data_IF_736419739916
#
_entry.id   IF_736419739916
#
_cell.length_a   1.000
_cell.length_b   1.000
_cell.length_c   1.000
_cell.angle_alpha   90.00
_cell.angle_beta   90.00
_cell.angle_gamma   90.00
#
_symmetry.space_group_name_H-M   'P 1'
#
loop_
_entity.id
_entity.type
_entity.pdbx_description
1 polymer ?
#
# COMPACT_ATOMS: atom_id res chain seq x y z
N UNK A 1 25.20 -16.13 -8.34
CA UNK A 1 25.09 -14.67 -7.28
C UNK A 1 25.10 -13.37 -8.66
N UNK A 2 25.37 -13.54 -9.89
CA UNK A 2 25.26 -12.23 -10.81
C UNK A 2 24.20 -12.06 -11.05
N UNK A 3 23.13 -13.82 -11.39
CA UNK A 3 22.22 -13.33 -12.12
C UNK A 3 21.08 -12.20 -10.88
N UNK A 4 20.97 -12.35 -9.79
CA UNK A 4 20.18 -11.82 -8.30
C UNK A 4 20.54 -10.25 -9.06
N UNK A 5 21.29 -9.89 -9.37
CA UNK A 5 22.13 -8.46 -9.25
C UNK A 5 21.51 -7.49 -10.82
N UNK A 6 21.46 -8.83 -11.97
CA UNK A 6 20.80 -8.47 -13.04
C UNK A 6 19.12 -8.14 -12.51
N UNK A 7 18.45 -9.35 -12.11
CA UNK A 7 17.41 -9.59 -11.93
C UNK A 7 16.52 -7.98 -11.12
N UNK A 8 17.52 -7.67 -10.21
CA UNK A 8 17.06 -6.19 -9.23
C UNK A 8 17.40 -5.28 -9.93
N UNK A 9 17.98 -4.91 -10.60
CA UNK A 9 18.37 -4.16 -11.79
C UNK A 9 17.03 -3.90 -12.62
N UNK A 10 16.68 -5.36 -13.02
CA UNK A 10 15.60 -5.36 -14.02
C UNK A 10 14.34 -4.65 -13.21
N UNK A 11 13.77 -5.24 -12.19
CA UNK A 11 12.84 -4.62 -11.41
C UNK A 11 12.68 -3.05 -11.07
N UNK A 12 13.66 -2.77 -10.65
CA UNK A 12 14.39 -1.48 -10.56
C UNK A 12 13.90 -0.75 -11.41
N UNK A 13 14.03 -1.23 -12.75
CA UNK A 13 13.76 -0.30 -13.98
C UNK A 13 12.55 -0.87 -14.28
N UNK A 14 11.22 -1.29 -13.58
CA UNK A 14 10.50 -1.78 -13.51
C UNK A 14 10.04 -2.87 -14.55
N UNK A 15 10.75 -3.06 -15.02
CA UNK A 15 10.60 -4.67 -16.23
C UNK A 15 10.54 -6.23 -15.25
N UNK A 16 9.35 -6.68 -14.70
CA UNK A 16 8.97 -7.81 -14.38
C UNK A 16 9.54 -8.76 -14.71
N UNK A 17 9.43 -8.63 -16.32
CA UNK A 17 9.21 -10.01 -17.33
C UNK A 17 10.37 -10.27 -17.52
N UNK A 18 11.46 -9.48 -17.67
CA UNK A 18 13.00 -9.89 -17.67
C UNK A 18 13.22 -10.43 -16.62
N UNK A 19 13.29 -9.68 -14.93
CA UNK A 19 13.46 -10.60 -13.79
C UNK A 19 13.06 -11.86 -13.63
N UNK A 20 11.79 -12.17 -13.83
CA UNK A 20 11.21 -13.56 -14.57
C UNK A 20 12.18 -14.48 -15.30
N UNK A 21 12.12 -14.08 -16.04
CA UNK A 21 12.63 -14.81 -17.13
C UNK A 21 14.05 -15.26 -16.45
N UNK A 22 15.31 -14.31 -16.34
CA UNK A 22 16.69 -13.98 -15.81
C UNK A 22 16.47 -15.09 -14.02
N UNK A 23 15.42 -15.15 -13.49
CA UNK A 23 15.17 -15.57 -12.08
C UNK A 23 14.56 -17.39 -12.24
N UNK A 24 13.96 -17.90 -13.21
CA UNK A 24 13.03 -18.89 -13.66
C UNK A 24 14.23 -19.91 -14.44
N UNK A 25 15.35 -19.04 -15.17
CA UNK A 25 16.42 -20.00 -15.46
C UNK A 25 17.00 -20.74 -14.70
N UNK A 26 17.08 -20.09 -13.13
CA UNK A 26 18.16 -20.67 -11.95
C UNK A 26 16.70 -20.82 -11.13
N UNK A 27 15.66 -21.15 -10.64
CA UNK A 27 14.59 -21.38 -9.82
C UNK A 27 14.83 -23.29 -9.71
N UNK A 28 15.05 -23.97 -10.53
CA UNK A 28 15.32 -25.36 -10.62
C UNK A 28 16.56 -25.64 -9.50
N UNK A 29 17.17 -24.75 -9.46
CA UNK A 29 19.17 -24.90 -8.64
C UNK A 29 18.49 -24.57 -7.36
N UNK A 30 18.05 -23.25 -7.29
CA UNK A 30 18.06 -22.12 -6.29
C UNK A 30 16.71 -22.15 -5.10
N UNK A 31 15.69 -23.48 -5.65
CA UNK A 31 14.58 -23.74 -4.92
C UNK A 31 14.43 -23.23 -4.00
N UNK A 32 15.33 -23.42 -2.67
CA UNK A 32 15.25 -23.27 -1.47
C UNK A 32 16.37 -21.84 -1.26
N UNK A 33 16.41 -20.81 -2.06
CA UNK A 33 17.01 -19.29 -1.64
C UNK A 33 15.65 -18.34 -1.42
N UNK A 34 15.93 -18.17 -0.43
CA UNK A 34 14.99 -16.43 -0.28
C UNK A 34 15.08 -15.86 -0.91
N UNK A 35 16.16 -15.34 -1.71
CA UNK A 35 16.49 -14.27 -2.40
C UNK A 35 15.84 -14.49 -3.87
N UNK A 36 15.83 -16.01 -4.15
CA UNK A 36 15.22 -15.91 -5.51
C UNK A 36 13.52 -15.60 -5.47
N UNK A 37 13.24 -16.61 -3.99
CA UNK A 37 11.71 -16.94 -4.05
C UNK A 37 11.13 -15.37 -4.10
N UNK A 38 11.99 -14.07 -2.59
CA UNK A 38 11.28 -12.90 -2.64
C UNK A 38 11.56 -12.13 -3.77
N UNK A 39 12.00 -12.42 -5.02
CA UNK A 39 12.09 -11.49 -5.97
C UNK A 39 11.40 -12.33 -7.22
N UNK A 40 11.50 -13.05 -7.23
CA UNK A 40 10.23 -13.66 -8.15
C UNK A 40 8.93 -13.82 -8.06
N UNK A 41 8.37 -13.51 -5.91
CA UNK A 41 6.96 -13.39 -5.91
C UNK A 41 7.18 -11.31 -6.11
N UNK A 42 7.98 -10.57 -5.99
CA UNK A 42 7.80 -9.19 -6.05
C UNK A 42 8.11 -8.94 -7.46
N UNK A 43 8.77 -9.96 -8.55
CA UNK A 43 8.75 -9.56 -10.30
C UNK A 43 6.87 -9.99 -10.40
N UNK A 44 6.49 -11.15 -9.55
CA UNK A 44 4.88 -10.94 -10.01
C UNK A 44 3.84 -10.45 -10.15
N UNK A 45 4.57 -10.00 -8.70
CA UNK A 45 3.44 -8.39 -7.88
C UNK A 45 3.39 -7.64 -8.96
N UNK A 46 4.57 -7.28 -9.59
CA UNK A 46 5.03 -5.79 -10.30
C UNK A 46 3.88 -6.13 -11.34
N UNK A 47 4.23 -7.82 -12.40
CA UNK A 47 3.53 -7.95 -13.14
C UNK A 47 1.14 -8.13 -13.14
N UNK A 48 1.02 -7.74 -11.52
CA UNK A 48 -0.17 -8.04 -11.30
C UNK A 48 -0.53 -9.36 -11.10
N UNK A 49 0.21 -10.23 -11.49
CA UNK A 49 0.30 -11.92 -11.46
C UNK A 49 0.21 -12.35 -9.69
N UNK A 50 -1.08 -11.93 -8.77
CA UNK A 50 -1.25 -12.28 -7.53
C UNK A 50 -1.05 -13.50 -7.49
N UNK A 51 -1.54 -14.63 -8.46
CA UNK A 51 -1.38 -16.17 -8.33
C UNK A 51 0.05 -16.31 -7.89
N UNK A 52 1.08 -16.23 -8.60
CA UNK A 52 2.40 -16.49 -8.57
C UNK A 52 3.10 -15.74 -7.68
N UNK A 53 2.85 -14.38 -7.66
CA UNK A 53 3.29 -13.79 -6.37
C UNK A 53 3.19 -14.22 -5.51
N UNK A 54 1.69 -15.05 -4.68
CA UNK A 54 1.43 -15.34 -4.14
C UNK A 54 2.27 -16.80 -3.28
N UNK A 55 2.44 -17.46 -4.16
CA UNK A 55 3.06 -18.71 -4.37
C UNK A 55 4.60 -18.54 -3.96
N UNK A 56 5.10 -17.83 -4.92
CA UNK A 56 6.76 -17.50 -4.63
C UNK A 56 7.14 -16.78 -3.25
N UNK A 57 6.06 -15.74 -2.77
CA UNK A 57 6.29 -15.33 -1.49
C UNK A 57 6.20 -15.87 -0.09
N UNK A 58 5.09 -16.95 -0.34
CA UNK A 58 5.11 -18.10 0.40
C UNK A 58 5.80 -19.05 1.12
N UNK A 59 6.49 -19.55 -0.20
CA UNK A 59 7.89 -19.99 -0.10
C UNK A 59 9.05 -19.36 0.22
N UNK A 60 9.13 -17.68 0.10
CA UNK A 60 10.02 -17.46 0.91
C UNK A 60 9.95 -17.15 1.97
N UNK A 61 8.46 -17.22 3.00
CA UNK A 61 8.24 -17.00 4.24
C UNK A 61 8.64 -18.71 4.94
N UNK A 62 8.37 -19.64 4.07
CA UNK A 62 8.82 -20.83 4.60
C UNK A 62 10.54 -20.84 4.97
N UNK A 63 11.19 -20.27 4.04
CA UNK A 63 12.33 -20.45 4.04
C UNK A 63 13.49 -18.95 5.91
N UNK A 64 12.18 -17.90 5.56
CA UNK A 64 12.55 -17.01 6.20
C UNK A 64 11.42 -16.56 6.68
N UNK A 65 11.16 -16.89 7.81
CA UNK A 65 9.34 -16.79 8.46
C UNK A 65 9.25 -15.33 8.98
N UNK A 66 10.35 -14.32 9.59
CA UNK A 66 10.69 -13.03 10.19
C UNK A 66 10.71 -12.08 9.04
N UNK A 67 10.66 -12.34 7.69
CA UNK A 67 10.90 -11.66 6.49
C UNK A 67 9.74 -10.59 6.72
N UNK A 68 9.62 -9.22 7.40
CA UNK A 68 9.24 -8.24 6.99
C UNK A 68 8.90 -8.29 5.88
N UNK A 69 9.79 -7.21 5.16
CA UNK A 69 9.24 -7.11 3.16
C UNK A 69 8.09 -8.11 2.73
N UNK A 70 8.60 -9.71 3.03
CA UNK A 70 7.98 -10.57 2.48
C UNK A 70 6.43 -10.41 3.16
N UNK A 71 6.59 -10.10 4.58
CA UNK A 71 5.04 -9.85 4.86
C UNK A 71 4.03 -8.52 4.58
N UNK A 72 4.92 -7.18 4.24
CA UNK A 72 4.20 -6.66 3.58
C UNK A 72 4.24 -6.60 2.37
N UNK A 73 4.86 -7.35 1.16
CA UNK A 73 4.23 -7.83 0.12
C UNK A 73 2.83 -8.57 -0.24
N UNK A 74 2.76 -9.67 0.77
CA UNK A 74 1.80 -10.45 0.77
C UNK A 74 0.53 -9.55 1.19
N UNK A 75 0.91 -8.75 2.41
CA UNK A 75 -0.34 -8.24 2.65
C UNK A 75 -1.07 -7.23 1.28
N UNK A 76 -0.39 -6.39 0.74
CA UNK A 76 -0.40 -5.50 -0.31
C UNK A 76 -1.37 -6.73 -1.52
N UNK A 77 -0.64 -8.10 -1.36
CA UNK A 77 -1.23 -8.93 -2.09
C UNK A 77 -2.94 -9.34 -2.06
N UNK A 78 -2.94 -10.09 -0.71
CA UNK A 78 -4.19 -10.17 -0.03
C UNK A 78 -5.22 -8.83 -0.43
N UNK A 79 -4.75 -7.34 -0.15
CA UNK A 79 -6.13 -6.58 -0.14
C UNK A 79 -6.61 -6.85 -1.76
N UNK A 80 -5.15 -6.95 -2.51
CA UNK A 80 -5.73 -6.71 -4.17
C UNK A 80 -6.66 -8.00 -4.23
N UNK A 81 -6.42 -8.36 -3.79
CA UNK A 81 -7.19 -9.96 -4.14
C UNK A 81 -8.71 -10.11 -3.33
N UNK A 82 -8.74 -8.99 -2.35
CA UNK A 82 -9.92 -9.42 -1.47
C UNK A 82 -10.02 -10.39 -0.46
N UNK A 83 -8.70 -10.40 -0.36
CA UNK A 83 -8.43 -11.89 1.40
C UNK A 83 -8.05 -11.23 2.62
N UNK A 84 -9.39 -10.06 2.61
CA UNK A 84 -9.11 -9.18 3.61
C UNK A 84 -8.75 -9.69 5.55
N UNK A 85 -8.65 -10.79 5.80
CA UNK A 85 -8.68 -11.49 6.96
C UNK A 85 -7.59 -11.96 6.73
N UNK A 86 -6.77 -12.15 5.47
CA UNK A 86 -5.16 -12.77 5.58
C UNK A 86 -4.26 -11.15 6.14
N UNK A 87 -4.70 -9.78 4.85
CA UNK A 87 -4.06 -8.87 4.99
C UNK A 87 -4.27 -8.68 6.36
N UNK A 88 -5.12 -8.15 7.20
CA UNK A 88 -5.26 -7.57 7.96
C UNK A 88 -4.64 -8.58 9.36
N UNK A 89 -4.21 -9.95 9.44
CA UNK A 89 -3.65 -10.52 10.05
C UNK A 89 -2.25 -10.55 10.00
N UNK A 90 -1.36 -9.91 8.55
CA UNK A 90 -0.12 -9.10 8.79
C UNK A 90 -0.17 -8.27 8.83
N UNK A 91 -0.76 -7.01 8.70
CA UNK A 91 -0.72 -5.92 9.19
C UNK A 91 -0.24 -6.23 10.49
N UNK A 92 -1.52 -6.58 11.69
CA UNK A 92 -1.21 -7.24 12.87
C UNK A 92 0.13 -7.60 13.42
N UNK A 93 0.52 -8.32 12.81
CA UNK A 93 1.57 -9.32 12.58
C UNK A 93 2.84 -8.42 12.53
N UNK A 94 2.56 -7.68 11.91
CA UNK A 94 3.99 -6.72 11.24
C UNK A 94 3.80 -5.31 12.51
N UNK A 95 2.53 -4.84 12.63
CA UNK A 95 2.98 -3.79 14.11
C UNK A 95 3.40 -4.63 15.22
N UNK A 96 2.67 -5.88 15.69
CA UNK A 96 3.03 -6.47 16.60
C UNK A 96 4.98 -6.60 16.89
N UNK A 97 5.31 -6.90 16.08
CA UNK A 97 6.31 -7.75 15.91
C UNK A 97 7.44 -6.03 15.89
N UNK A 98 7.29 -5.13 15.27
CA UNK A 98 7.46 -3.48 15.07
C UNK A 98 6.98 -2.46 15.26
N UNK A 99 6.44 -1.77 16.34
CA UNK A 99 5.74 -0.61 16.84
C UNK A 99 6.30 0.80 16.00
N UNK A 100 7.04 0.51 15.71
CA UNK A 100 7.86 1.61 14.63
C UNK A 100 7.62 1.42 12.75
N UNK A 101 7.49 0.46 13.00
CA UNK A 101 6.84 0.09 11.59
C UNK A 101 5.79 0.83 10.70
N UNK A 102 6.12 2.01 10.35
CA UNK A 102 4.91 3.21 9.73
C UNK A 102 4.61 2.72 8.71
N UNK A 103 5.10 2.18 8.21
CA UNK A 103 4.52 1.21 6.53
C UNK A 103 3.24 0.49 6.82
N UNK A 104 3.60 -0.52 8.07
CA UNK A 104 2.41 -1.27 8.26
C UNK A 104 1.03 -0.50 8.71
N UNK A 105 1.48 0.37 9.67
CA UNK A 105 0.38 1.29 9.88
C UNK A 105 -0.60 1.72 8.80
N UNK A 106 0.07 2.59 7.67
CA UNK A 106 0.03 3.11 6.95
C UNK A 106 -1.28 2.14 6.14
N UNK A 107 -0.38 0.96 5.70
CA UNK A 107 -0.61 0.11 4.67
C UNK A 107 -2.58 -0.24 5.38
N UNK A 108 -2.07 -0.55 6.39
CA UNK A 108 -3.38 -0.95 7.20
C UNK A 108 -4.51 -0.04 7.30
N UNK A 109 -4.29 1.04 7.41
CA UNK A 109 -5.37 2.10 7.48
C UNK A 109 -5.63 2.84 5.79
N UNK A 110 -5.22 2.31 5.08
CA UNK A 110 -5.73 2.45 3.79
C UNK A 110 -6.33 1.27 3.28
N UNK A 111 -6.28 -0.40 3.43
CA UNK A 111 -7.15 -1.17 2.99
C UNK A 111 -8.13 -0.98 4.25
N UNK A 112 -8.05 -0.64 5.43
CA UNK A 112 -9.56 -0.41 5.73
C UNK A 112 -10.36 0.89 5.12
N UNK A 113 -9.93 2.00 4.78
CA UNK A 113 -10.30 2.53 4.03
C UNK A 113 -11.25 2.86 2.64
N UNK A 114 -9.98 1.91 2.01
CA UNK A 114 -10.90 1.21 0.36
C UNK A 114 -12.17 0.69 0.53
N UNK A 115 -11.99 -0.38 1.63
CA UNK A 115 -13.34 -1.37 2.24
C UNK A 115 -14.16 -0.88 2.49
N UNK A 116 -14.06 0.70 2.87
CA UNK A 116 -15.12 1.29 3.97
C UNK A 116 -15.07 0.40 5.32
N UNK A 117 -14.50 -0.01 5.90
CA UNK A 117 -14.69 -0.72 7.28
C UNK A 117 -13.55 0.43 8.59
N UNK A 118 -14.24 0.12 9.11
CA UNK A 118 -13.92 0.48 10.94
C UNK A 118 -13.08 1.95 10.34
N UNK A 119 -13.36 3.18 10.30
CA UNK A 119 -12.74 4.28 9.72
C UNK A 119 -12.32 5.25 10.53
N UNK A 120 -12.76 4.83 12.03
CA UNK A 120 -12.24 5.53 13.07
C UNK A 120 -11.09 4.63 13.28
N UNK A 121 -10.69 3.34 12.91
CA UNK A 121 -9.15 2.32 13.28
C UNK A 121 -8.79 3.00 11.86
N UNK A 122 -9.14 2.99 10.97
CA UNK A 122 -8.11 3.49 9.90
C UNK A 122 -7.76 5.27 10.35
N UNK A 123 -8.38 5.39 10.90
CA UNK A 123 -7.46 7.10 11.16
C UNK A 123 -7.01 7.28 12.03
N UNK A 124 -6.72 6.45 13.15
CA UNK A 124 -5.75 5.66 14.67
C UNK A 124 -4.24 5.48 13.75
N UNK A 125 -5.10 4.25 13.22
CA UNK A 125 -3.37 3.92 12.08
C UNK A 125 -2.53 4.65 11.28
N UNK A 126 -3.48 5.71 10.40
CA UNK A 126 -2.78 7.12 9.69
C UNK A 126 -2.23 7.54 10.75
N UNK A 127 -3.00 8.48 11.50
CA UNK A 127 -2.37 9.36 12.37
C UNK A 127 -1.23 8.66 12.95
N UNK A 128 -0.74 7.25 13.29
CA UNK A 128 0.41 7.05 14.00
C UNK A 128 1.03 6.93 13.00
N UNK A 129 1.19 6.58 12.13
CA UNK A 129 2.07 6.31 10.73
C UNK A 129 2.53 7.81 10.45
N UNK A 130 1.64 8.59 10.55
CA UNK A 130 2.35 10.17 10.13
C UNK A 130 3.06 10.78 11.54
N UNK A 131 2.92 10.19 12.83
CA UNK A 131 4.02 10.47 13.85
C UNK A 131 4.94 9.99 13.44
N UNK A 132 4.74 8.72 13.28
CA UNK A 132 6.45 8.06 12.83
C UNK A 132 6.93 8.66 11.78
N UNK A 133 6.53 9.03 10.75
CA UNK A 133 7.33 9.74 9.69
C UNK A 133 6.65 10.71 9.16
N UNK A 134 6.49 12.04 9.87
CA UNK A 134 5.65 13.22 9.45
C UNK A 134 6.16 13.73 8.04
N UNK A 135 7.31 13.52 7.57
CA UNK A 135 7.41 14.08 6.04
C UNK A 135 6.86 13.03 5.02
N UNK A 136 6.07 11.95 5.15
CA UNK A 136 5.86 11.39 3.94
C UNK A 136 4.22 11.87 3.33
N UNK A 137 4.96 12.48 2.35
CA UNK A 137 3.42 12.59 1.14
C UNK A 137 1.89 11.39 1.30
N UNK A 138 2.54 10.18 0.64
CA UNK A 138 1.77 9.29 1.00
C UNK A 138 0.94 9.21 2.00
N UNK A 139 1.62 9.24 3.25
CA UNK A 139 0.89 8.83 4.42
C UNK A 139 -0.10 9.90 5.19
N UNK A 140 0.24 11.46 4.43
CA UNK A 140 -0.72 12.92 5.03
C UNK A 140 -1.99 12.24 3.58
N UNK A 141 -1.82 11.71 2.39
CA UNK A 141 -2.77 11.65 1.73
C UNK A 141 -3.87 10.71 2.25
N UNK A 142 -3.09 9.43 2.93
CA UNK A 142 -3.85 8.49 3.31
C UNK A 142 -5.07 9.20 4.46
N UNK A 143 -4.14 10.20 5.33
CA UNK A 143 -5.39 10.77 6.36
C UNK A 143 -6.19 11.70 5.72
N UNK A 144 -5.76 12.41 4.90
CA UNK A 144 -6.91 13.21 4.31
C UNK A 144 -7.49 12.22 3.36
N UNK A 145 -7.38 10.93 2.88
CA UNK A 145 -8.51 10.24 2.33
C UNK A 145 -9.19 9.75 3.59
N UNK A 146 -8.78 9.48 4.40
CA UNK A 146 -10.06 8.96 5.35
C UNK A 146 -10.78 9.72 5.96
N UNK A 147 -10.39 11.03 6.03
CA UNK A 147 -11.15 12.36 6.37
C UNK A 147 -12.23 12.83 5.56
N UNK A 148 -11.96 12.34 4.15
CA UNK A 148 -13.05 12.63 3.18
C UNK A 148 -14.06 11.38 3.26
N UNK A 149 -14.06 10.37 3.05
CA UNK A 149 -14.39 8.95 3.65
C UNK A 149 -15.37 9.25 4.72
N UNK A 150 -15.22 9.95 5.38
CA UNK A 150 -16.17 10.00 7.27
C UNK A 150 -16.45 11.53 6.40
N UNK A 151 -16.89 12.11 5.55
CA UNK A 151 -17.23 13.75 4.93
C UNK A 151 -16.78 14.43 5.57
N UNK A 152 -15.64 14.60 6.60
CA UNK A 152 -14.90 15.91 6.70
C UNK A 152 -13.88 16.80 6.06
N UNK A 153 -14.54 17.40 5.08
CA UNK A 153 -13.95 17.68 3.65
C UNK A 153 -12.57 18.26 4.31
N UNK A 154 -13.01 19.59 5.50
CA UNK A 154 -12.08 20.67 5.71
C UNK A 154 -10.83 19.99 5.51
N UNK A 155 -10.89 18.91 6.91
CA UNK A 155 -9.91 17.94 7.44
C UNK A 155 -9.53 17.79 6.69
N UNK A 156 -10.34 16.70 5.60
CA UNK A 156 -9.40 16.40 4.20
C UNK A 156 -8.36 16.78 3.25
N UNK A 157 -8.75 18.38 2.43
CA UNK A 157 -8.33 19.34 1.96
C UNK A 157 -7.24 19.73 2.41
N UNK A 158 -7.04 19.96 3.67
CA UNK A 158 -5.37 20.37 4.53
C UNK A 158 -4.67 19.54 4.47
N UNK A 159 -4.90 18.21 5.01
CA UNK A 159 -3.80 17.01 4.95
C UNK A 159 -3.66 16.53 3.59
N UNK A 160 -4.63 16.99 2.65
CA UNK A 160 -3.83 16.48 0.78
C UNK A 160 -3.00 17.34 0.46
N UNK A 161 -3.70 19.04 0.49
CA UNK A 161 -2.68 19.81 0.51
C UNK A 161 -1.06 19.66 1.10
N UNK A 162 -0.99 19.53 2.30
CA UNK A 162 -0.03 19.46 3.54
C UNK A 162 0.95 17.90 2.47
N UNK A 163 -0.12 16.98 2.37
CA UNK A 163 0.48 16.17 1.10
C UNK A 163 1.58 16.40 -0.20
N UNK A 164 1.11 17.43 -0.50
CA UNK A 164 1.09 18.14 -1.99
C UNK A 164 2.32 19.38 -1.81
N UNK A 165 2.57 19.73 -0.88
CA UNK A 165 3.62 20.75 -0.40
C UNK A 165 4.85 19.82 -0.06
N UNK A 166 5.00 18.33 -0.05
CA UNK A 166 5.78 17.19 0.34
C UNK A 166 6.61 16.99 -1.29
N UNK A 167 5.13 16.29 -1.97
CA UNK A 167 5.26 16.04 -3.25
C UNK A 167 4.11 16.63 -4.39
N UNK A 168 4.07 17.62 -4.93
CA UNK A 168 3.59 18.73 -5.98
C UNK A 168 3.12 17.68 -7.34
N UNK A 169 4.09 16.97 -7.79
CA UNK A 169 4.38 16.28 -8.72
C UNK A 169 3.24 14.69 -8.53
N UNK A 170 2.67 14.42 -7.42
CA UNK A 170 2.41 13.03 -7.06
C UNK A 170 0.80 13.65 -7.96
N UNK A 171 0.49 12.56 -9.08
CA UNK A 171 -0.90 12.27 -9.78
C UNK A 171 -1.75 12.20 -9.21
N UNK A 172 -1.98 11.24 -7.98
CA UNK A 172 -2.68 10.34 -7.12
C UNK A 172 -3.38 11.36 -6.24
N UNK A 173 -2.33 12.08 -5.66
CA UNK A 173 -2.73 13.40 -4.74
C UNK A 173 -3.54 14.15 -5.26
N UNK A 174 -3.02 14.70 -6.28
CA UNK A 174 -3.84 15.59 -7.26
C UNK A 174 -5.20 15.04 -7.60
N UNK A 175 -5.08 14.19 -8.02
CA UNK A 175 -6.62 13.22 -8.23
C UNK A 175 -7.76 12.85 -6.71
N UNK A 176 -6.90 12.95 -5.84
CA UNK A 176 -7.42 13.02 -4.70
C UNK A 176 -8.06 14.17 -4.04
N UNK A 177 -6.99 15.33 -4.08
CA UNK A 177 -7.78 16.68 -3.97
C UNK A 177 -8.93 17.54 -4.90
N UNK A 178 -8.57 17.07 -5.96
CA UNK A 178 -9.92 17.17 -7.23
C UNK A 178 -11.26 16.56 -6.67
N UNK A 179 -11.09 15.14 -6.43
CA UNK A 179 -12.42 14.66 -5.82
C UNK A 179 -12.60 15.19 -4.35
N UNK A 180 -12.44 15.68 -3.24
CA UNK A 180 -12.94 15.87 -2.38
C UNK A 180 -13.20 17.50 -2.77
N UNK A 181 -12.71 18.54 -3.37
CA UNK A 181 -13.59 19.73 -3.74
C UNK A 181 -14.45 19.21 -4.49
N UNK A 182 -14.64 18.90 -5.61
CA UNK A 182 -16.15 18.37 -6.57
C UNK A 182 -17.47 17.93 -5.78
N UNK A 183 -17.04 16.71 -4.41
CA UNK A 183 -17.80 16.46 -3.69
C UNK A 183 -18.12 17.33 -2.69
N UNK A 184 -17.49 18.29 -2.36
CA UNK A 184 -17.58 19.55 -1.31
C UNK A 184 -18.36 20.16 -1.80
N UNK A 185 -18.48 20.50 -3.16
CA UNK A 185 -19.33 21.45 -3.87
C UNK A 185 -20.67 20.95 -4.32
N UNK A 186 -20.52 19.63 -4.54
CA UNK A 186 -22.24 19.26 -5.29
C UNK A 186 -22.85 18.74 -3.69
N UNK A 187 -22.24 18.55 -2.28
CA UNK A 187 -22.64 18.79 -1.06
C UNK A 187 -23.03 20.13 -0.75
N UNK A 188 -22.27 21.43 -1.12
CA UNK A 188 -23.22 22.27 -0.70
C UNK A 188 -24.18 23.03 -1.32
N UNK A 189 -24.11 23.05 -2.71
CA UNK A 189 -25.23 22.87 -3.61
C UNK A 189 -26.55 22.33 -3.13
N UNK A 190 -26.26 20.96 -3.20
CA UNK A 190 -27.60 20.41 -2.53
C UNK A 190 -28.38 20.71 -1.30
N UNK A 191 -27.67 21.30 -0.19
CA UNK A 191 -28.17 22.05 0.81
C UNK A 191 -29.17 22.97 0.51
N UNK A 192 -27.88 24.17 -0.40
CA UNK A 192 -29.05 25.15 -0.54
C UNK A 192 -29.87 25.04 -1.30
N UNK A 193 -30.01 23.97 -2.37
CA UNK A 193 -31.73 24.02 -2.78
C UNK A 193 -32.52 22.77 -1.67
N UNK A 194 -32.31 22.35 -0.88
CA UNK A 194 -32.66 21.98 0.26
C UNK A 194 -33.43 22.86 1.18
N UNK A 195 -33.52 24.32 1.43
CA UNK A 195 -33.17 25.66 2.04
C UNK A 195 -34.44 26.40 1.39
N UNK A 196 -34.06 26.14 -0.01
CA UNK A 196 -35.07 26.81 -1.01
C UNK A 196 -36.47 26.75 -1.26
N UNK A 197 -36.49 25.32 -0.66
CA UNK A 197 -37.84 24.70 -1.23
C UNK A 197 -38.64 24.31 0.27
#
# INVERSE_FOLDING_TARGET
KGFINIALMALSAKKPEEAIDILGRNSEKFIDDFTLQYLLGSAYYQRKNYTDAKYHLNQALVIFPESRNTKHNLALIYDATNEWVKSDKLYTELISSDSLDAQAYNNFAYSLVERKENLDLALELSLTAIRLSPQSAAYLDTVGWIYYKMKQFDKAVKYIEESLEIDSSNITIQQHLNEIINNRTELNQSKIEQVEN
#
